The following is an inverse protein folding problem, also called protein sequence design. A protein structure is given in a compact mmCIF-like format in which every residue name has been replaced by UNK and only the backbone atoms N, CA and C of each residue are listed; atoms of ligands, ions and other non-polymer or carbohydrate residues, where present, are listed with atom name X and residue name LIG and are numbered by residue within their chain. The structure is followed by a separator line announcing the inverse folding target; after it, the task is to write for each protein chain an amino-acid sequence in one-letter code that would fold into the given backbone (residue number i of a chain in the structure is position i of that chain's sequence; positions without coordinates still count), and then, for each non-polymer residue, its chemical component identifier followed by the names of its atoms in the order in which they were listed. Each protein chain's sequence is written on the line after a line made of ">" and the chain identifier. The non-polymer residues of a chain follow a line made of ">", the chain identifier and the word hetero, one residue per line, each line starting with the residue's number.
data_IF_063443772106
#
_entry.id   IF_063443772106
#
_cell.length_a   1.000
_cell.length_b   1.000
_cell.length_c   1.000
_cell.angle_alpha   90.00
_cell.angle_beta   90.00
_cell.angle_gamma   90.00
#
_symmetry.space_group_name_H-M   'P 1'
#
loop_
_entity.id
_entity.type
_entity.pdbx_description
1 polymer ?
#
# COMPACT_ATOMS: atom_id res chain seq x y z
N UNK A 1 8.74 -20.30 -16.09
CA UNK A 1 7.24 -19.32 -15.68
C UNK A 1 7.34 -20.26 -14.48
N UNK A 2 7.17 -19.18 -12.56
CA UNK A 2 6.41 -20.44 -11.89
C UNK A 2 5.08 -20.53 -12.20
N UNK A 3 4.78 -21.77 -12.31
CA UNK A 3 3.60 -22.06 -11.92
C UNK A 3 2.87 -21.12 -10.41
N UNK A 4 1.14 -21.20 -10.71
CA UNK A 4 0.68 -20.48 -9.46
C UNK A 4 0.22 -21.48 -8.03
N UNK A 5 0.62 -23.05 -8.36
CA UNK A 5 1.27 -24.08 -7.26
C UNK A 5 2.71 -23.78 -6.57
N UNK A 6 3.87 -23.34 -7.39
CA UNK A 6 5.11 -22.64 -7.03
C UNK A 6 4.96 -22.10 -6.80
N UNK A 7 4.08 -20.23 -6.48
CA UNK A 7 3.97 -19.41 -5.85
C UNK A 7 3.03 -19.85 -4.73
N UNK A 8 1.92 -20.28 -4.90
CA UNK A 8 1.85 -20.90 -3.48
C UNK A 8 2.12 -21.29 -2.18
N UNK A 9 3.11 -22.62 -3.03
CA UNK A 9 4.31 -23.40 -2.14
C UNK A 9 4.94 -22.45 -1.63
N UNK A 10 5.72 -21.45 -2.54
CA UNK A 10 7.00 -20.40 -2.14
C UNK A 10 6.62 -19.33 -0.82
N UNK A 11 5.15 -19.43 -1.29
CA UNK A 11 4.29 -18.17 -0.19
C UNK A 11 4.27 -18.51 1.10
N UNK A 12 3.33 -19.52 1.24
CA UNK A 12 3.38 -20.67 2.78
C UNK A 12 4.68 -20.70 3.29
N UNK A 13 5.26 -20.94 2.81
CA UNK A 13 7.12 -21.17 3.47
C UNK A 13 7.71 -20.14 3.63
N UNK A 14 7.57 -19.22 2.88
CA UNK A 14 8.27 -17.88 3.26
C UNK A 14 7.82 -16.94 4.62
N UNK A 15 6.03 -17.16 3.93
CA UNK A 15 5.47 -16.23 5.66
C UNK A 15 4.54 -16.89 6.47
N UNK A 16 4.91 -18.48 6.83
CA UNK A 16 4.98 -19.54 7.73
C UNK A 16 3.53 -19.68 7.83
N UNK A 17 2.54 -19.71 6.48
CA UNK A 17 0.93 -20.12 6.54
C UNK A 17 1.13 -21.49 6.22
N UNK A 18 0.07 -22.10 7.03
CA UNK A 18 -0.44 -23.57 7.50
C UNK A 18 -1.57 -23.64 6.24
N UNK A 19 -2.14 -22.63 5.90
CA UNK A 19 -3.70 -22.94 4.52
C UNK A 19 -3.38 -22.47 3.30
N UNK A 20 -3.74 -23.48 2.52
CA UNK A 20 -4.34 -23.49 1.06
C UNK A 20 -4.85 -22.22 0.76
N UNK A 21 -5.48 -21.84 1.47
CA UNK A 21 -6.38 -20.00 1.75
C UNK A 21 -5.30 -19.26 1.86
N UNK A 22 -4.58 -19.08 2.74
CA UNK A 22 -3.51 -18.29 3.16
C UNK A 22 -2.42 -18.43 1.69
N UNK A 23 -2.36 -19.45 1.67
CA UNK A 23 -1.10 -19.40 0.37
C UNK A 23 -1.81 -18.97 -1.08
N UNK A 24 -2.86 -19.28 -1.38
CA UNK A 24 -3.38 -18.35 -2.52
C UNK A 24 -3.50 -17.10 -2.40
N UNK A 25 -4.24 -16.14 -0.95
CA UNK A 25 -3.77 -14.49 -0.34
C UNK A 25 -2.57 -14.10 -0.93
N UNK A 26 -1.49 -15.30 -0.58
CA UNK A 26 -0.39 -14.34 -0.62
C UNK A 26 0.31 -14.99 -1.79
N UNK A 27 -0.02 -15.78 -3.03
CA UNK A 27 0.49 -15.65 -4.29
C UNK A 27 0.09 -14.37 -4.70
N UNK A 28 -1.48 -13.46 -4.24
CA UNK A 28 -1.55 -12.56 -4.79
C UNK A 28 -0.79 -11.29 -4.50
N UNK A 29 -0.07 -11.67 -3.35
CA UNK A 29 1.16 -10.73 -2.54
C UNK A 29 2.18 -10.43 -4.01
N UNK A 30 2.70 -11.54 -4.79
CA UNK A 30 3.62 -12.15 -5.34
C UNK A 30 3.43 -11.00 -6.61
N UNK A 31 2.18 -11.07 -7.30
CA UNK A 31 1.36 -10.27 -8.37
C UNK A 31 1.98 -8.61 -8.00
N UNK A 32 1.26 -8.31 -6.62
CA UNK A 32 1.47 -6.80 -6.06
C UNK A 32 2.63 -6.22 -5.92
N UNK A 33 3.84 -7.80 -5.98
CA UNK A 33 5.12 -6.91 -5.96
C UNK A 33 5.59 -6.90 -7.22
N UNK A 34 5.34 -7.90 -8.41
CA UNK A 34 5.65 -7.29 -9.35
C UNK A 34 5.34 -6.37 -9.91
N UNK A 35 3.93 -5.86 -9.89
CA UNK A 35 3.07 -4.31 -9.83
C UNK A 35 3.93 -3.25 -9.28
N UNK A 36 4.29 -2.90 -8.38
CA UNK A 36 5.19 -2.39 -7.99
C UNK A 36 6.78 -2.77 -8.16
N UNK A 37 7.14 -3.49 -8.21
CA UNK A 37 8.99 -3.17 -9.13
C UNK A 37 8.97 -2.45 -10.38
N UNK A 38 7.91 -2.73 -11.36
CA UNK A 38 7.79 -2.64 -12.46
C UNK A 38 7.32 -1.42 -12.59
N UNK A 39 6.63 -0.54 -11.54
CA UNK A 39 6.59 1.00 -11.46
C UNK A 39 4.93 0.88 -11.63
N UNK A 40 4.17 0.01 -11.93
CA UNK A 40 2.38 0.16 -12.19
C UNK A 40 1.89 1.12 -11.10
N UNK A 41 2.62 0.91 -9.80
CA UNK A 41 1.78 1.48 -8.67
C UNK A 41 3.33 1.58 -7.71
N UNK A 42 3.56 2.69 -6.73
CA UNK A 42 4.47 3.23 -5.96
C UNK A 42 4.60 2.12 -4.85
N UNK A 43 3.17 1.55 -4.24
CA UNK A 43 3.56 -0.05 -2.93
C UNK A 43 2.32 -0.30 -2.93
N UNK A 44 2.17 -0.98 -2.07
CA UNK A 44 1.17 -2.27 -1.80
C UNK A 44 1.05 -2.44 -0.06
N UNK A 45 0.28 -2.27 0.40
CA UNK A 45 -0.14 -2.90 1.99
C UNK A 45 -0.22 -4.17 2.09
N UNK A 46 0.58 -4.74 2.64
CA UNK A 46 0.43 -6.09 3.24
C UNK A 46 -0.25 -6.36 4.30
N UNK A 47 -1.79 -7.34 4.03
CA UNK A 47 -2.71 -7.11 5.14
C UNK A 47 -3.25 -8.53 5.11
N UNK A 48 -2.39 -9.31 4.19
CA UNK A 48 -3.12 -10.70 3.82
C UNK A 48 -3.52 -11.83 5.30
N UNK A 49 -2.53 -11.62 6.34
CA UNK A 49 -2.05 -11.87 6.93
C UNK A 49 -0.83 -11.97 8.54
N UNK A 50 -1.01 -12.22 9.37
CA UNK A 50 -0.30 -11.54 10.99
C UNK A 50 0.94 -11.87 10.48
N UNK A 51 1.93 -11.70 9.89
CA UNK A 51 3.41 -11.70 9.39
C UNK A 51 4.42 -10.59 9.93
N UNK A 52 5.29 -11.26 10.73
CA UNK A 52 6.33 -10.17 10.84
C UNK A 52 6.98 -9.67 9.92
N UNK A 53 7.74 -8.28 9.90
CA UNK A 53 8.80 -7.65 8.62
C UNK A 53 9.22 -9.26 7.92
N UNK A 54 10.49 -9.42 9.01
CA UNK A 54 11.35 -10.60 8.44
C UNK A 54 10.69 -11.72 7.33
N UNK A 55 9.15 -12.19 8.13
CA UNK A 55 8.61 -12.80 7.05
C UNK A 55 8.79 -12.22 5.96
N UNK A 56 7.99 -11.47 5.55
CA UNK A 56 7.94 -10.72 4.75
C UNK A 56 8.84 -10.37 3.90
N UNK A 57 10.07 -9.60 4.32
CA UNK A 57 11.49 -9.83 4.14
C UNK A 57 12.30 -11.18 2.94
N UNK A 58 11.95 -12.09 3.61
CA UNK A 58 12.45 -13.20 3.44
C UNK A 58 11.65 -13.84 2.69
N UNK A 59 10.10 -13.53 1.93
CA UNK A 59 9.54 -13.54 0.96
C UNK A 59 9.80 -13.12 -0.56
N UNK A 60 9.96 -11.99 -0.50
CA UNK A 60 10.73 -10.92 -1.42
C UNK A 60 11.73 -11.36 -1.57
N UNK A 61 12.79 -11.55 -0.81
CA UNK A 61 13.82 -12.25 -1.75
C UNK A 61 13.51 -13.75 -2.19
N UNK A 62 12.76 -14.57 -1.97
CA UNK A 62 12.60 -15.79 -2.43
C UNK A 62 11.86 -15.48 -3.70
N UNK A 63 11.56 -14.49 -3.82
CA UNK A 63 10.70 -13.97 -5.61
C UNK A 63 11.34 -13.68 -6.58
N UNK A 64 12.48 -12.79 -5.83
CA UNK A 64 13.60 -12.39 -6.54
C UNK A 64 14.34 -14.00 -7.00
N UNK A 65 15.19 -14.60 -5.88
CA UNK A 65 15.47 -15.69 -5.84
C UNK A 65 15.23 -16.77 -7.10
N UNK A 66 13.55 -16.69 -7.37
CA UNK A 66 12.98 -17.62 -8.42
C UNK A 66 12.95 -16.95 -9.36
N UNK A 67 13.64 -15.71 -9.74
CA UNK A 67 13.42 -14.98 -10.97
C UNK A 67 12.31 -13.86 -11.54
N UNK A 68 11.05 -14.01 -10.27
CA UNK A 68 10.14 -13.71 -10.61
C UNK A 68 10.11 -11.69 -10.62
N UNK A 69 10.83 -11.30 -9.58
CA UNK A 69 11.46 -9.95 -9.49
C UNK A 69 12.52 -9.89 -10.06
N UNK A 70 12.62 -9.26 -10.52
CA UNK A 70 14.19 -9.00 -11.52
C UNK A 70 15.06 -7.40 -11.71
N UNK A 71 14.11 -6.52 -11.14
CA UNK A 71 14.20 -4.71 -11.02
C UNK A 71 14.83 -5.01 -9.94
N UNK A 72 14.85 -3.00 -9.95
CA UNK A 72 15.32 -2.90 -8.75
C UNK A 72 14.99 -3.51 -7.15
N UNK A 73 15.35 -3.48 -5.84
CA UNK A 73 15.21 -3.93 -4.83
C UNK A 73 13.79 -3.61 -4.40
N UNK A 74 13.45 -3.74 -3.93
CA UNK A 74 12.04 -3.38 -3.42
C UNK A 74 12.29 -2.76 -1.95
N UNK A 75 11.77 -2.03 -1.25
CA UNK A 75 11.93 -1.53 0.47
C UNK A 75 10.16 -2.12 1.20
N UNK A 76 10.98 -2.48 2.09
CA UNK A 76 9.67 -2.67 3.25
C UNK A 76 9.70 -1.62 4.30
N UNK A 77 8.32 -0.77 3.91
CA UNK A 77 8.37 0.15 5.30
C UNK A 77 7.16 -0.57 6.05
N UNK A 78 7.74 -0.27 7.34
CA UNK A 78 6.56 -0.14 8.74
C UNK A 78 6.29 1.06 9.33
N UNK A 79 5.01 1.12 9.18
CA UNK A 79 3.99 2.20 9.33
C UNK A 79 3.19 1.51 10.57
N UNK A 80 3.49 1.53 12.04
CA UNK A 80 3.34 0.95 13.41
C UNK A 80 2.51 -0.12 13.03
N UNK A 81 3.07 -1.32 12.23
CA UNK A 81 2.81 -2.40 12.39
C UNK A 81 2.19 -2.96 11.39
N UNK A 82 2.29 -1.79 10.07
CA UNK A 82 1.19 -2.14 8.54
C UNK A 82 2.38 -2.04 7.93
N UNK A 83 3.08 -3.06 6.69
CA UNK A 83 3.35 -3.03 6.24
C UNK A 83 3.20 -3.01 4.91
N UNK A 84 3.95 -2.13 4.13
CA UNK A 84 3.95 -1.28 2.63
C UNK A 84 5.14 -1.87 2.18
N UNK A 85 5.40 -2.46 1.10
CA UNK A 85 6.20 -2.82 -0.24
C UNK A 85 6.39 -1.79 -0.83
N UNK A 86 6.92 -1.31 -1.54
CA UNK A 86 7.45 -0.06 -2.01
C UNK A 86 8.64 0.22 -3.01
N UNK A 87 8.21 0.42 -4.26
CA UNK A 87 9.51 0.84 -4.90
C UNK A 87 9.83 2.03 -5.31
N UNK A 88 11.30 1.69 -4.14
CA UNK A 88 12.19 3.18 -3.77
C UNK A 88 12.07 4.71 -4.48
N UNK A 89 12.41 4.04 -6.12
CA UNK A 89 12.39 5.52 -6.86
C UNK A 89 11.42 6.03 -7.58
N UNK A 90 10.25 4.94 -7.64
CA UNK A 90 8.95 4.79 -7.89
C UNK A 90 7.99 6.11 -6.94
N UNK A 91 8.30 5.14 -5.95
CA UNK A 91 7.48 5.98 -4.42
C UNK A 91 7.84 7.12 -4.19
N UNK A 92 9.54 8.02 -4.09
CA UNK A 92 9.99 8.91 -4.29
C UNK A 92 9.50 9.90 -5.32
N UNK A 93 9.50 9.37 -6.50
CA UNK A 93 8.94 10.55 -7.54
C UNK A 93 7.40 10.82 -7.38
N UNK A 94 6.74 9.29 -7.15
CA UNK A 94 5.28 9.72 -6.64
C UNK A 94 4.92 11.20 -5.79
N UNK A 95 5.81 10.94 -4.49
CA UNK A 95 5.31 11.53 -3.73
C UNK A 95 5.79 13.14 -4.28
N UNK A 96 7.12 13.29 -4.70
CA UNK A 96 7.50 14.57 -4.70
C UNK A 96 6.40 15.13 -6.20
N UNK A 97 5.90 14.74 -6.86
CA UNK A 97 5.15 15.08 -8.11
C UNK A 97 3.82 15.41 -7.03
N UNK A 98 3.16 15.07 -6.01
CA UNK A 98 1.90 15.54 -5.47
C UNK A 98 0.55 15.49 -6.10
N UNK A 99 0.42 14.63 -7.21
CA UNK A 99 -0.57 14.21 -7.88
C UNK A 99 -1.90 13.75 -7.03
N UNK A 100 -2.35 14.27 -6.45
CA UNK A 100 -3.64 13.08 -5.07
C UNK A 100 -4.54 14.56 -5.05
N UNK A 101 -5.40 14.42 -4.75
CA UNK A 101 -6.73 15.37 -4.24
C UNK A 101 -6.67 14.81 -2.81
N UNK A 102 -6.34 15.83 -1.83
CA UNK A 102 -6.71 15.76 -1.00
C UNK A 102 -8.79 15.38 -0.60
N UNK A 103 -9.17 14.99 0.29
CA UNK A 103 -10.60 15.22 1.04
C UNK A 103 -10.14 14.72 2.37
N UNK A 104 -11.41 15.85 3.37
CA UNK A 104 -10.61 15.96 4.49
C UNK A 104 -12.55 14.81 5.30
N UNK A 105 -12.10 14.51 5.86
CA UNK A 105 -12.93 13.54 6.07
C UNK A 105 -13.19 13.04 7.86
N UNK A 106 -12.61 14.86 8.01
CA UNK A 106 -12.97 14.95 9.63
C UNK A 106 -14.34 14.24 10.52
N UNK A 107 -14.01 13.99 11.09
CA UNK A 107 -15.69 13.44 12.36
C UNK A 107 -16.61 14.69 12.41
N UNK A 108 -15.76 15.91 12.45
CA UNK A 108 -16.90 17.05 12.75
C UNK A 108 -17.77 17.67 11.85
N UNK A 109 -17.05 16.89 10.28
CA UNK A 109 -17.89 17.33 9.12
C UNK A 109 -19.13 16.42 9.04
N UNK A 110 -20.28 17.02 8.34
CA UNK A 110 -21.73 16.11 7.97
C UNK A 110 -20.96 15.42 6.54
N UNK A 111 -20.36 15.63 5.59
CA UNK A 111 -20.36 15.01 4.79
C UNK A 111 -18.38 15.48 4.17
N UNK A 112 -17.87 14.40 3.34
CA UNK A 112 -16.26 14.27 2.82
C UNK A 112 -16.44 15.62 2.08
N UNK A 113 -15.04 16.91 2.22
CA UNK A 113 -15.44 17.54 1.60
C UNK A 113 -13.69 17.98 1.05
N UNK A 114 -13.61 18.69 0.11
CA UNK A 114 -11.50 18.84 -0.27
C UNK A 114 -11.10 19.68 0.71
N UNK A 115 -10.04 19.30 0.88
CA UNK A 115 -9.37 19.38 2.33
C UNK A 115 -8.39 21.03 1.60
N UNK A 116 -8.39 21.99 2.71
CA UNK A 116 -8.44 22.93 3.15
C UNK A 116 -6.49 23.05 3.25
N UNK A 117 -6.07 24.40 3.11
CA UNK A 117 -4.85 24.16 3.03
C UNK A 117 -3.66 24.04 4.07
N UNK A 118 -4.39 23.77 5.39
CA UNK A 118 -3.46 23.29 6.61
C UNK A 118 -3.68 21.70 6.04
N UNK A 119 -4.87 20.58 5.88
CA UNK A 119 -4.22 19.23 5.42
C UNK A 119 -3.49 19.30 4.64
N UNK A 120 -3.52 20.10 3.36
CA UNK A 120 -2.37 20.21 2.01
C UNK A 120 -0.89 19.89 2.94
N UNK A 121 -1.23 20.89 3.76
CA UNK A 121 0.23 21.48 4.26
C UNK A 121 0.90 20.28 5.20
N UNK A 122 0.33 19.24 6.57
CA UNK A 122 0.44 18.49 6.80
C UNK A 122 0.93 17.06 5.79
N UNK A 123 -0.27 16.79 5.00
CA UNK A 123 -0.21 15.88 3.88
C UNK A 123 1.34 15.89 3.06
N UNK A 124 2.07 16.92 2.78
CA UNK A 124 2.69 17.48 1.85
C UNK A 124 4.13 16.82 2.94
N UNK A 125 3.96 17.35 4.48
CA UNK A 125 5.05 17.68 5.45
C UNK A 125 5.13 15.83 5.52
N UNK A 126 4.08 14.60 5.82
CA UNK A 126 3.94 13.30 5.50
C UNK A 126 5.14 12.93 4.47
N UNK A 127 4.34 13.14 3.25
CA UNK A 127 5.10 12.94 1.88
C UNK A 127 6.83 13.00 1.53
N UNK A 128 7.26 14.62 1.97
CA UNK A 128 7.87 14.91 2.16
C UNK A 128 9.21 13.97 3.00
N UNK A 129 8.88 13.67 4.70
CA UNK A 129 9.47 12.77 5.21
C UNK A 129 9.22 11.47 5.32
N UNK A 130 8.83 10.53 4.61
CA UNK A 130 8.65 9.17 3.40
C UNK A 130 9.62 9.30 2.37
N UNK A 131 9.54 9.84 1.49
CA UNK A 131 10.50 10.09 0.65
C UNK A 131 12.18 10.51 1.07
N UNK A 132 12.22 11.23 1.70
CA UNK A 132 13.38 11.65 2.79
C UNK A 132 13.89 10.23 3.50
N UNK A 133 12.74 9.38 4.01
CA UNK A 133 13.28 8.12 4.78
C UNK A 133 13.57 7.21 3.74
N UNK A 134 12.86 6.93 2.88
CA UNK A 134 13.46 6.10 1.27
C UNK A 134 14.47 6.15 0.71
N UNK A 135 14.61 7.91 0.67
CA UNK A 135 16.21 7.94 0.15
C UNK A 135 17.54 8.12 1.13
N UNK A 136 17.14 8.51 2.36
CA UNK A 136 18.63 7.99 3.52
C UNK A 136 18.57 6.55 3.66
N UNK A 137 17.38 5.71 3.16
CA UNK A 137 17.77 4.57 3.63
C UNK A 137 19.29 3.68 2.64
N UNK A 138 20.11 2.93 3.48
CA UNK A 138 20.69 2.25 2.48
C UNK A 138 20.50 1.60 0.98
N UNK A 139 20.90 1.80 0.26
CA UNK A 139 20.94 1.57 -1.04
C UNK A 139 20.42 -0.18 -0.63
N UNK A 140 19.72 -0.75 -1.11
CA UNK A 140 19.02 -1.72 -0.74
C UNK A 140 20.19 -2.70 -2.05
N UNK A 141 20.77 -3.26 -1.22
CA UNK A 141 21.75 -4.31 -1.99
C UNK A 141 20.89 -5.25 -2.80
N UNK A 142 22.00 -5.49 -4.27
CA UNK A 142 21.42 -6.14 -5.63
C UNK A 142 20.31 -6.98 -5.52
N UNK A 143 20.23 -7.37 -4.44
CA UNK A 143 19.10 -8.40 -4.09
C UNK A 143 18.25 -8.77 -2.51
N UNK A 144 19.32 -7.42 -1.64
CA UNK A 144 17.75 -7.97 -0.70
C UNK A 144 17.27 -6.50 0.06
N UNK A 145 15.83 -6.81 -0.36
CA UNK A 145 14.82 -6.01 0.58
C UNK A 145 15.40 -4.80 2.00
N UNK A 146 14.80 -4.10 2.67
CA UNK A 146 15.43 -3.09 3.11
C UNK A 146 14.33 -3.01 4.35
N UNK A 147 13.99 -3.15 5.43
CA UNK A 147 13.42 -2.73 6.77
C UNK A 147 13.24 -1.32 6.84
N UNK A 148 12.60 0.01 6.88
CA UNK A 148 12.66 0.89 6.89
C UNK A 148 11.50 1.47 7.79
N UNK A 149 11.73 2.03 9.07
CA UNK A 149 10.51 2.29 10.11
C UNK A 149 10.71 3.94 9.98
N UNK A 150 9.72 4.59 9.58
CA UNK A 150 10.00 6.20 9.13
C UNK A 150 8.80 6.26 11.45
N UNK A 151 9.64 7.56 11.69
CA UNK A 151 8.66 8.37 12.81
C UNK A 151 7.29 8.96 12.49
N UNK A 152 6.20 7.69 13.16
CA UNK A 152 5.08 8.47 12.06
C UNK A 152 4.50 9.35 13.76
N UNK A 153 4.69 9.17 14.67
CA UNK A 153 4.25 10.05 15.40
C UNK A 153 2.84 11.16 15.50
N UNK A 154 1.90 10.63 15.60
CA UNK A 154 0.83 12.36 14.98
C UNK A 154 0.58 12.35 13.28
N UNK A 155 0.90 11.37 13.01
CA UNK A 155 0.75 11.16 11.34
C UNK A 155 -1.01 10.62 11.46
N UNK A 156 -1.96 11.23 10.69
CA UNK A 156 -2.97 10.19 10.02
C UNK A 156 -2.40 9.26 8.81
N UNK A 157 -2.11 7.96 9.72
CA UNK A 157 -2.07 6.90 9.20
C UNK A 157 -2.79 6.93 7.50
N UNK A 158 -3.82 6.83 7.67
CA UNK A 158 -4.98 6.82 6.03
C UNK A 158 -4.39 7.50 5.13
N UNK A 159 -4.08 9.01 5.66
CA UNK A 159 -3.48 9.65 4.71
C UNK A 159 -1.53 9.10 3.98
N UNK A 160 -0.56 8.77 5.30
CA UNK A 160 0.67 7.79 4.88
C UNK A 160 0.29 6.75 4.03
N UNK A 161 -0.83 5.60 4.52
CA UNK A 161 -1.28 4.98 2.87
C UNK A 161 -1.44 5.35 1.74
N UNK A 162 -2.44 6.23 1.82
CA UNK A 162 -3.34 6.69 0.37
C UNK A 162 -2.23 7.70 -0.44
N UNK A 163 -1.25 8.42 0.36
CA UNK A 163 0.13 8.73 -0.28
C UNK A 163 0.91 7.53 -0.99
N UNK A 164 1.18 6.56 -0.11
CA UNK A 164 2.20 5.92 -0.37
C UNK A 164 1.75 4.74 -1.06
N UNK A 165 0.27 4.55 -1.59
CA UNK A 165 -0.40 3.27 -2.11
C UNK A 165 -0.71 3.85 -3.88
N UNK A 166 -0.38 5.08 -4.10
CA UNK A 166 -0.33 6.00 -5.27
C UNK A 166 -2.28 6.32 -5.54
N UNK A 167 -2.91 6.43 -4.55
CA UNK A 167 -4.35 6.45 -4.65
C UNK A 167 -4.21 8.01 -5.78
N UNK A 168 -5.61 8.41 -6.29
CA UNK A 168 -5.85 9.57 -6.84
C UNK A 168 -6.44 10.47 -5.99
N UNK A 169 -7.31 9.67 -5.15
CA UNK A 169 -8.07 10.58 -3.74
C UNK A 169 -7.70 10.27 -2.56
N UNK A 170 -7.00 10.63 -2.00
CA UNK A 170 -6.35 10.75 -0.20
C UNK A 170 -7.02 11.30 0.84
N UNK A 171 -7.30 10.72 1.60
CA UNK A 171 -7.97 11.05 3.02
C UNK A 171 -7.35 11.90 3.95
N UNK A 172 -7.68 12.50 4.13
CA UNK A 172 -7.28 13.68 5.63
C UNK A 172 -8.20 13.44 6.30
N UNK A 173 -8.22 13.49 7.79
CA UNK A 173 -9.09 13.62 9.35
C UNK A 173 -8.07 14.37 9.94
N UNK A 174 -8.72 15.31 11.12
CA UNK A 174 -8.16 15.95 12.58
C UNK A 174 -8.80 14.86 13.23
N UNK A 175 -7.30 14.93 14.03
CA UNK A 175 -7.83 13.78 15.07
C UNK A 175 -8.37 14.67 16.20
N UNK A 176 -9.78 14.89 16.81
CA UNK A 176 -9.71 15.07 17.91
C UNK A 176 -9.75 14.01 19.23
N UNK A 177 -9.67 14.80 19.96
CA UNK A 177 -9.06 14.21 21.41
C UNK A 177 -10.39 13.36 21.71
N UNK A 178 -10.02 12.03 22.11
CA UNK A 178 -11.20 11.68 21.98
C UNK A 178 -11.62 10.23 20.95
N UNK A 179 -11.51 10.98 19.50
CA UNK A 179 -12.12 10.80 18.43
C UNK A 179 -10.88 9.83 17.31
N UNK A 180 -9.65 9.25 17.92
CA UNK A 180 -8.89 8.90 16.99
C UNK A 180 -9.05 7.58 16.29
N UNK A 181 -9.14 7.83 15.02
CA UNK A 181 -9.52 6.87 14.19
C UNK A 181 -11.37 7.03 13.25
N UNK A 182 -11.86 7.96 14.23
CA UNK A 182 -13.03 8.40 13.64
C UNK A 182 -13.22 9.36 12.67
N UNK A 183 -14.32 9.35 11.71
CA UNK A 183 -14.08 9.96 10.38
C UNK A 183 -16.02 10.31 10.18
N UNK A 184 -16.11 11.33 9.19
CA UNK A 184 -17.60 11.02 9.06
C UNK A 184 -18.18 10.40 8.21
N UNK A 185 -16.92 9.27 7.64
CA UNK A 185 -17.36 8.05 6.62
C UNK A 185 -18.43 6.84 7.48
N UNK A 186 -17.70 7.20 8.99
CA UNK A 186 -17.85 5.75 9.92
C UNK A 186 -18.70 5.43 10.04
N UNK A 187 -20.05 5.77 10.00
CA UNK A 187 -21.55 5.78 9.92
C UNK A 187 -22.50 6.15 8.76
N UNK A 188 -21.77 6.08 7.56
CA UNK A 188 -22.19 5.93 5.95
C UNK A 188 -22.20 4.46 5.45
N UNK A 189 -23.29 3.66 5.05
CA UNK A 189 -23.08 2.44 4.45
C UNK A 189 -22.32 2.30 3.51
N UNK A 190 -21.40 1.44 3.45
CA UNK A 190 -20.18 0.95 2.46
C UNK A 190 -21.19 0.57 1.18
N UNK A 191 -21.29 0.61 0.09
CA UNK A 191 -21.94 0.19 -1.28
C UNK A 191 -20.64 -0.58 -2.07
N UNK A 192 -21.16 -1.93 -2.09
CA UNK A 192 -19.46 -2.54 -3.07
C UNK A 192 -20.10 -3.11 -4.11
N UNK A 193 -19.43 -2.30 -5.01
CA UNK A 193 -19.62 -2.69 -6.91
C UNK A 193 -18.40 -3.45 -6.73
N UNK A 194 -18.52 -4.65 -7.80
CA UNK A 194 -18.07 -5.37 -8.95
C UNK A 194 -17.84 -5.29 -9.57
N UNK A 195 -16.30 -4.06 -10.20
CA UNK A 195 -16.15 -4.22 -11.87
C UNK A 195 -15.23 -5.18 -12.02
N UNK A 196 -15.70 -5.41 -13.82
CA UNK A 196 -14.78 -7.11 -14.43
C UNK A 196 -14.73 -6.17 -16.14
N UNK A 197 -13.62 -6.40 -16.08
CA UNK A 197 -13.36 -6.04 -17.52
C UNK A 197 -14.08 -7.09 -18.53
N UNK A 198 -14.87 -6.33 -19.60
CA UNK A 198 -15.22 -6.79 -20.57
C UNK A 198 -14.20 -7.04 -21.73
N UNK A 199 -13.85 -8.15 -21.74
CA UNK A 199 -12.54 -8.18 -22.71
C UNK A 199 -12.66 -8.17 -24.29
N UNK A 200 -14.64 -8.40 -24.30
CA UNK A 200 -15.04 -8.27 -25.88
C UNK A 200 -15.43 -6.92 -26.56
N UNK A 201 -15.98 -5.84 -25.35
CA UNK A 201 -16.46 -4.63 -26.04
C UNK A 201 -15.37 -3.60 -25.45
N UNK A 202 -14.98 -2.35 -26.11
CA UNK A 202 -14.56 -1.08 -26.06
C UNK A 202 -15.11 -0.31 -24.65
N UNK A 203 -14.44 -0.63 -23.49
CA UNK A 203 -14.88 0.27 -22.45
C UNK A 203 -15.83 0.70 -22.31
N UNK A 204 -16.40 -0.05 -21.22
CA UNK A 204 -17.39 0.48 -20.20
C UNK A 204 -17.71 -0.76 -19.25
N UNK A 205 -17.19 -0.82 -17.93
CA UNK A 205 -17.46 -1.96 -16.88
C UNK A 205 -18.89 -1.66 -16.20
N UNK A 206 -19.57 -2.88 -16.37
CA UNK A 206 -20.35 -2.86 -15.60
C UNK A 206 -20.67 -3.22 -14.18
N UNK A 207 -20.86 -1.97 -13.58
CA UNK A 207 -21.56 -2.25 -12.23
C UNK A 207 -22.02 -2.94 -11.61
N UNK A 208 -22.35 -4.08 -10.89
CA UNK A 208 -23.24 -4.72 -10.32
C UNK A 208 -22.74 -4.47 -8.76
N UNK A 209 -23.93 -4.28 -8.00
CA UNK A 209 -23.87 -3.99 -6.58
C UNK A 209 -23.76 -5.85 -5.84
N UNK A 210 -22.90 -5.74 -5.07
CA UNK A 210 -22.71 -6.94 -4.09
C UNK A 210 -24.22 -6.80 -3.12
N UNK A 211 -24.72 -7.75 -3.82
CA UNK A 211 -25.84 -8.79 -2.75
C UNK A 211 -25.12 -9.09 -1.13
#
# INVERSE_FOLDING_TARGET
>A
MLSDRDLESLACQSLGLNTVRAGRRAAKAAWDAVAVEVGLRPGFLYDRSSVEPKGLLTFLSRLRASGLLRGPSLTLLDLQGHLIVANPSATVTHLSEGRWVLVDASPSLTEPQIAKAEAMAESLHIAQTLAAAIVAAPAPGPTEPVLIEPETKGWNLATAFGLLLGYPVVYWSKAEAGQEGETCLASQPVRVYRASPDLNQNLIGLFLPLN
#
